data_IF_420211249592
#
_entry.id   IF_420211249592
#
_cell.length_a   1.000
_cell.length_b   1.000
_cell.length_c   1.000
_cell.angle_alpha   90.00
_cell.angle_beta   90.00
_cell.angle_gamma   90.00
#
_symmetry.space_group_name_H-M   'P 1'
#
loop_
_entity.id
_entity.type
_entity.pdbx_description
1 polymer ?
#
# COMPACT_ATOMS: atom_id res chain seq x y z
N UNK A 1 10.89 -1.02 6.24
CA UNK A 1 10.73 -2.04 5.04
C UNK A 1 10.15 -3.28 5.06
N UNK A 2 9.27 -3.51 4.36
CA UNK A 2 8.52 -5.02 4.19
C UNK A 2 8.79 -5.44 3.48
N UNK A 3 9.32 -6.76 4.05
CA UNK A 3 9.73 -8.20 3.53
C UNK A 3 8.76 -8.74 2.33
N UNK A 4 9.20 -9.41 1.26
CA UNK A 4 8.55 -10.00 0.24
C UNK A 4 7.30 -10.64 0.86
N UNK A 5 7.29 -11.42 1.97
CA UNK A 5 6.45 -12.42 2.36
C UNK A 5 5.42 -11.31 3.13
N UNK A 6 6.01 -9.98 3.60
CA UNK A 6 4.70 -9.22 4.62
C UNK A 6 4.16 -8.26 3.16
N UNK A 7 4.73 -8.12 2.04
CA UNK A 7 3.83 -7.56 1.13
C UNK A 7 2.88 -8.40 0.40
N UNK A 8 3.28 -9.57 0.41
CA UNK A 8 2.22 -10.79 -0.28
C UNK A 8 1.06 -10.56 0.60
N UNK A 9 1.20 -10.92 2.09
CA UNK A 9 0.15 -11.04 2.78
C UNK A 9 -0.80 -9.53 2.78
N UNK A 10 -0.30 -8.55 2.74
CA UNK A 10 -0.77 -7.27 2.99
C UNK A 10 -1.59 -7.23 1.20
N UNK A 11 -1.09 -7.15 0.54
CA UNK A 11 -1.54 -7.55 -1.02
C UNK A 11 -3.45 -8.66 -0.71
N UNK A 12 -2.90 -9.71 0.29
CA UNK A 12 -4.25 -10.38 0.10
C UNK A 12 -5.57 -9.76 1.40
N UNK A 13 -4.83 -9.10 2.13
CA UNK A 13 -5.62 -8.44 3.11
C UNK A 13 -6.55 -7.41 1.79
N UNK A 14 -5.92 -6.79 0.99
CA UNK A 14 -6.36 -5.61 0.47
C UNK A 14 -7.25 -5.83 -0.92
N UNK A 15 -6.99 -7.13 -0.61
CA UNK A 15 -8.22 -7.75 -1.85
C UNK A 15 -10.22 -7.92 -1.61
N UNK A 16 -9.94 -7.99 0.00
CA UNK A 16 -11.16 -7.65 0.56
C UNK A 16 -11.64 -6.20 0.94
N UNK A 17 -10.64 -5.81 1.09
CA UNK A 17 -10.97 -4.14 1.60
C UNK A 17 -11.02 -2.61 0.41
N UNK A 18 -12.38 -2.61 0.64
CA UNK A 18 -12.67 -1.03 -0.58
C UNK A 18 -12.02 -0.35 -0.63
N UNK A 19 -11.91 0.39 -1.00
CA UNK A 19 -10.50 0.92 -1.81
C UNK A 19 -9.29 1.45 -0.43
N UNK A 20 -8.35 1.70 -0.34
CA UNK A 20 -7.48 2.51 0.59
C UNK A 20 -7.07 3.27 0.09
N UNK A 21 -6.32 3.17 -1.51
CA UNK A 21 -6.00 4.78 -2.36
C UNK A 21 -6.14 4.28 -3.55
N UNK A 22 -7.29 5.36 -4.35
CA UNK A 22 -7.62 4.92 -6.02
C UNK A 22 -6.78 6.13 -6.54
N UNK A 23 -5.88 5.93 -7.65
CA UNK A 23 -5.30 7.33 -8.07
C UNK A 23 -5.49 6.94 -9.80
N UNK A 24 -6.50 7.90 -9.90
CA UNK A 24 -7.00 7.87 -11.18
C UNK A 24 -6.21 8.73 -12.62
N UNK A 25 -5.45 8.40 -12.87
CA UNK A 25 -4.46 8.54 -13.99
C UNK A 25 -4.00 7.21 -14.74
N UNK A 26 -4.19 7.55 -16.31
CA UNK A 26 -3.93 6.46 -17.01
C UNK A 26 -2.44 6.11 -16.82
N UNK A 27 -1.54 7.05 -17.09
CA UNK A 27 -0.22 6.58 -16.94
C UNK A 27 0.19 5.78 -16.08
N UNK A 28 0.58 4.58 -16.09
CA UNK A 28 1.43 3.76 -15.16
C UNK A 28 2.62 4.16 -14.52
N UNK A 29 3.33 5.14 -15.01
CA UNK A 29 4.72 5.63 -14.36
C UNK A 29 4.10 6.45 -13.36
N UNK A 30 3.46 7.60 -14.25
CA UNK A 30 2.79 8.47 -12.77
C UNK A 30 2.15 7.88 -11.76
N UNK A 31 1.32 6.80 -12.13
CA UNK A 31 0.30 6.26 -10.87
C UNK A 31 1.86 5.69 -9.97
N UNK A 32 2.64 5.41 -10.32
CA UNK A 32 3.79 4.65 -9.41
C UNK A 32 4.71 5.75 -8.09
N UNK A 33 4.74 6.89 -8.76
CA UNK A 33 5.49 8.36 -8.86
C UNK A 33 4.46 8.58 -7.62
N UNK A 34 3.15 8.80 -7.98
CA UNK A 34 1.95 9.16 -7.23
C UNK A 34 2.02 8.89 -5.78
N UNK A 35 1.79 7.17 -5.95
CA UNK A 35 1.71 6.34 -4.65
C UNK A 35 3.02 6.21 -3.93
N UNK A 36 3.74 6.39 -4.32
CA UNK A 36 5.51 6.76 -3.72
C UNK A 36 5.37 7.56 -2.72
N UNK A 37 4.78 9.04 -3.84
CA UNK A 37 4.96 10.29 -2.74
C UNK A 37 3.81 10.16 -1.82
N UNK A 38 2.64 9.65 -2.08
CA UNK A 38 1.51 9.50 -0.82
C UNK A 38 1.98 8.66 0.35
N UNK A 39 3.17 7.36 -0.01
CA UNK A 39 3.20 6.72 1.05
C UNK A 39 4.60 7.53 1.84
N UNK A 40 5.20 8.38 1.50
CA UNK A 40 6.26 8.85 2.04
C UNK A 40 5.39 10.29 2.83
N UNK A 41 4.57 11.01 2.28
CA UNK A 41 4.11 12.02 2.75
C UNK A 41 3.04 11.39 4.14
N UNK A 42 2.92 9.95 4.14
CA UNK A 42 2.45 9.38 5.37
C UNK A 42 2.66 8.27 5.99
N UNK A 43 3.92 8.56 5.64
CA UNK A 43 4.91 7.59 6.77
C UNK A 43 4.37 6.27 6.68
N UNK A 44 4.47 5.83 5.23
CA UNK A 44 3.93 4.53 4.89
C UNK A 44 4.88 3.61 3.34
N UNK A 45 4.13 2.73 3.21
CA UNK A 45 5.30 1.82 2.56
C UNK A 45 4.27 1.23 1.28
N UNK A 46 4.65 1.92 0.09
CA UNK A 46 3.75 1.01 -1.04
C UNK A 46 3.88 -0.50 -0.98
N UNK A 47 2.65 -1.27 -0.60
CA UNK A 47 2.89 -2.95 -0.50
C UNK A 47 3.11 -3.30 -1.89
N UNK A 48 2.07 -2.63 -2.47
CA UNK A 48 1.73 -3.00 -3.90
C UNK A 48 0.70 -2.09 -4.64
N UNK A 49 0.68 -2.55 -5.48
CA UNK A 49 -0.40 -1.90 -6.74
C UNK A 49 -1.42 -2.80 -7.83
N UNK A 50 -2.60 -2.70 -7.98
CA UNK A 50 -3.65 -3.11 -8.53
C UNK A 50 -4.31 -2.30 -9.54
N UNK A 51 -4.14 -2.20 -10.75
CA UNK A 51 -4.69 -1.25 -11.85
C UNK A 51 -4.38 0.02 -11.11
N UNK A 52 -5.87 0.47 -10.91
CA UNK A 52 -5.53 2.49 -10.42
C UNK A 52 -5.75 1.97 -8.97
N UNK A 53 -5.57 1.09 -8.32
CA UNK A 53 -5.32 0.87 -6.57
C UNK A 53 -3.74 1.03 -6.54
N UNK A 54 -3.55 1.80 -5.12
CA UNK A 54 -2.54 1.61 -4.34
C UNK A 54 -2.91 1.12 -3.27
N UNK A 55 -2.11 0.16 -2.57
CA UNK A 55 -2.04 -0.16 -1.36
C UNK A 55 -0.80 -0.11 -0.44
N UNK A 56 -1.19 0.99 0.45
CA UNK A 56 -0.23 1.42 1.42
C UNK A 56 -0.75 1.45 3.16
N UNK A 57 0.36 0.77 3.28
CA UNK A 57 0.80 0.08 4.72
C UNK A 57 1.42 1.35 5.79
N UNK A 58 0.87 1.07 6.87
CA UNK A 58 1.88 2.29 8.25
C UNK A 58 1.86 1.19 8.99
N UNK A 59 2.99 0.67 9.39
CA UNK A 59 3.50 0.22 10.76
C UNK A 59 3.09 1.28 12.13
N UNK A 60 1.90 0.51 12.85
CA UNK A 60 1.68 1.28 14.44
C UNK A 60 2.48 0.46 15.25
N UNK A 61 3.29 1.15 15.99
CA UNK A 61 4.23 0.75 17.06
C UNK A 61 3.44 0.45 18.35
N UNK A 62 2.28 1.10 18.60
CA UNK A 62 1.24 1.23 19.38
C UNK A 62 -0.07 0.02 19.46
N UNK A 63 -0.14 -1.36 19.41
CA UNK A 63 -1.58 -1.68 19.03
C UNK A 63 -2.01 -1.96 17.93
N UNK A 64 -1.00 -2.36 17.11
CA UNK A 64 -0.87 -3.22 15.45
C UNK A 64 -2.08 -3.93 15.49
N UNK A 65 -3.02 -3.35 14.57
CA UNK A 65 -4.32 -4.12 14.10
C UNK A 65 -3.86 -5.32 13.14
N UNK A 66 -2.94 -5.28 12.00
CA UNK A 66 -2.58 -6.02 11.73
C UNK A 66 -1.02 -6.76 12.23
N UNK A 67 -1.28 -7.93 12.20
CA UNK A 67 0.11 -8.81 12.52
C UNK A 67 0.80 -9.08 11.33
N UNK A 68 2.13 -8.85 11.58
CA UNK A 68 2.94 -9.11 10.11
C UNK A 68 3.65 -10.28 10.31
N UNK A 69 3.56 -11.16 9.38
CA UNK A 69 4.33 -12.61 9.40
C UNK A 69 5.57 -12.46 8.96
#
# INVERSE_FOLDING_TARGET
MLTPKQRQFLKSLAHSLSPIVRVEVDDGSKRREIAEELARAADAEVAGRIGKLAILYRRREEKPKIKLP
#
